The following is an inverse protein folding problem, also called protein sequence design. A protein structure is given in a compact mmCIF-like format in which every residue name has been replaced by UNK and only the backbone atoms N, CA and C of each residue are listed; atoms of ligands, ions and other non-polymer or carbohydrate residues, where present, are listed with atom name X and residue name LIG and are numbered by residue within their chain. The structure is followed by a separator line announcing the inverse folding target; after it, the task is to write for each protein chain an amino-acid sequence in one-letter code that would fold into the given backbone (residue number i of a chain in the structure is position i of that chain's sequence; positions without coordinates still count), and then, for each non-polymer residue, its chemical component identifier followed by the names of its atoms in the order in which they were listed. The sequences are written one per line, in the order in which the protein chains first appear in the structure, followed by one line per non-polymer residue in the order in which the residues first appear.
data_IF_775122610383
#
_entry.id   IF_775122610383
#
_cell.length_a   1.000
_cell.length_b   1.000
_cell.length_c   1.000
_cell.angle_alpha   90.00
_cell.angle_beta   90.00
_cell.angle_gamma   90.00
#
_symmetry.space_group_name_H-M   'P 1'
#
loop_
_entity.id
_entity.type
_entity.pdbx_description
1 polymer ?
#
# COMPACT_ATOMS: atom_id res chain seq x y z
N UNK A 1 36.44 21.97 -14.66
CA UNK A 1 36.60 22.26 -13.13
C UNK A 1 35.12 22.55 -12.40
N UNK A 2 34.40 23.17 -12.71
CA UNK A 2 33.61 23.38 -11.81
C UNK A 2 31.92 22.44 -12.35
N UNK A 3 32.58 22.19 -13.30
CA UNK A 3 31.36 21.14 -13.56
C UNK A 3 32.01 19.54 -13.56
N UNK A 4 33.02 19.52 -13.79
CA UNK A 4 33.69 18.11 -12.91
C UNK A 4 33.40 17.49 -11.83
N UNK A 5 33.80 19.14 -10.80
CA UNK A 5 33.63 18.70 -9.32
C UNK A 5 31.80 17.83 -9.23
N UNK A 6 30.73 19.07 -9.98
CA UNK A 6 30.00 18.23 -9.73
C UNK A 6 29.48 17.13 -10.26
N UNK A 7 30.04 16.77 -11.61
CA UNK A 7 29.90 15.44 -11.81
C UNK A 7 30.44 14.00 -10.67
N UNK A 8 31.21 14.15 -9.95
CA UNK A 8 31.85 13.53 -9.05
C UNK A 8 30.73 13.53 -7.87
N UNK A 9 30.76 15.15 -7.76
CA UNK A 9 29.45 14.97 -6.75
C UNK A 9 28.19 14.23 -6.87
N UNK A 10 27.74 13.93 -8.04
CA UNK A 10 26.62 13.36 -8.50
C UNK A 10 26.57 11.12 -8.45
N UNK A 11 27.97 11.43 -8.84
CA UNK A 11 28.66 10.23 -9.00
C UNK A 11 28.82 9.32 -7.72
N UNK A 12 29.04 10.40 -6.32
CA UNK A 12 28.78 9.61 -5.21
C UNK A 12 27.40 9.55 -4.34
N UNK A 13 26.96 10.59 -4.63
CA UNK A 13 25.29 10.51 -4.80
C UNK A 13 24.84 9.04 -4.92
N UNK A 14 24.95 9.36 -6.65
CA UNK A 14 24.36 7.95 -7.07
C UNK A 14 24.76 6.35 -6.65
N UNK A 15 26.14 6.43 -6.37
CA UNK A 15 26.64 4.98 -5.93
C UNK A 15 25.82 4.79 -4.53
N UNK A 16 25.90 6.02 -3.61
CA UNK A 16 25.10 5.44 -2.16
C UNK A 16 23.20 5.13 -2.53
N UNK A 17 23.07 5.86 -3.39
CA UNK A 17 21.47 5.57 -3.69
C UNK A 17 21.18 4.24 -4.53
N UNK A 18 22.44 3.55 -5.43
CA UNK A 18 22.53 2.43 -6.25
C UNK A 18 22.82 1.50 -5.13
N UNK A 19 23.44 1.79 -4.02
CA UNK A 19 23.51 0.86 -2.90
C UNK A 19 22.34 0.51 -2.05
N UNK A 20 21.34 1.48 -2.03
CA UNK A 20 20.04 1.38 -1.54
C UNK A 20 19.39 1.24 -2.28
N UNK A 21 18.75 1.07 -3.28
CA UNK A 21 18.26 0.24 -4.35
C UNK A 21 18.22 -1.38 -4.24
N UNK A 22 19.77 -1.71 -4.08
CA UNK A 22 20.16 -3.40 -3.98
C UNK A 22 19.71 -4.01 -3.23
N UNK A 23 20.49 -2.93 -2.14
CA UNK A 23 19.58 -3.50 -0.69
C UNK A 23 18.83 -3.85 -0.26
N UNK A 24 17.23 -2.31 -1.19
CA UNK A 24 16.24 -3.04 -0.93
C UNK A 24 15.50 -3.78 -1.63
N UNK A 25 15.98 -4.57 -3.24
CA UNK A 25 16.31 -5.43 -3.67
C UNK A 25 16.14 -6.90 -3.11
N UNK A 26 17.14 -7.04 -2.21
CA UNK A 26 17.45 -8.11 -0.83
C UNK A 26 16.10 -8.38 -0.29
N UNK A 27 15.65 -7.17 -0.12
CA UNK A 27 14.71 -7.09 0.82
C UNK A 27 13.50 -7.89 0.65
N UNK A 28 12.66 -7.25 -1.18
CA UNK A 28 11.93 -7.86 -1.71
C UNK A 28 12.06 -9.28 -2.26
N UNK A 29 13.41 -9.92 -2.50
CA UNK A 29 13.38 -10.79 -2.53
C UNK A 29 13.01 -12.22 -1.36
N UNK A 30 14.23 -11.66 -0.24
CA UNK A 30 13.59 -12.57 0.96
C UNK A 30 11.91 -12.62 1.09
N UNK A 31 11.13 -11.64 1.40
CA UNK A 31 10.14 -11.23 1.05
C UNK A 31 9.36 -12.98 -0.18
N UNK A 32 9.26 -12.29 -1.40
CA UNK A 32 8.93 -13.08 -2.29
C UNK A 32 9.27 -14.18 -1.96
N UNK A 33 10.91 -15.29 -2.03
CA UNK A 33 11.07 -16.49 -1.40
C UNK A 33 10.29 -16.34 -0.36
N UNK A 34 9.72 -16.14 1.06
CA UNK A 34 8.79 -16.36 1.91
C UNK A 34 7.63 -17.04 1.42
N UNK A 35 6.88 -16.16 0.56
CA UNK A 35 6.12 -16.02 0.05
C UNK A 35 5.85 -17.23 -0.50
N UNK A 36 6.39 -17.80 -1.83
CA UNK A 36 6.64 -18.97 -2.77
C UNK A 36 7.08 -20.23 -1.98
N UNK A 37 7.16 -19.86 -0.89
CA UNK A 37 7.75 -21.67 0.25
C UNK A 37 6.95 -21.60 1.15
N UNK A 38 5.57 -20.66 1.28
CA UNK A 38 5.06 -20.92 2.42
C UNK A 38 3.55 -21.27 1.88
N UNK A 39 2.43 -22.20 2.28
CA UNK A 39 1.24 -22.74 1.36
C UNK A 39 0.68 -22.26 1.66
N UNK A 40 -1.18 -21.72 0.67
CA UNK A 40 -1.97 -20.99 1.58
C UNK A 40 -2.71 -22.03 2.33
N UNK A 41 -2.92 -21.35 3.63
CA UNK A 41 -3.35 -22.00 4.63
C UNK A 41 -5.33 -21.99 4.73
N UNK A 42 -6.28 -23.14 4.78
CA UNK A 42 -7.41 -23.35 5.03
C UNK A 42 -7.93 -22.53 6.45
N UNK A 43 -8.76 -21.81 6.73
CA UNK A 43 -9.16 -21.09 7.86
C UNK A 43 -8.97 -22.52 9.16
N UNK A 44 -10.00 -23.77 8.64
CA UNK A 44 -10.28 -24.31 9.60
C UNK A 44 -8.74 -25.37 10.15
N UNK A 45 -7.89 -25.18 9.75
CA UNK A 45 -6.54 -25.53 10.21
C UNK A 45 -5.54 -24.82 10.16
N UNK A 46 -5.67 -23.30 10.15
CA UNK A 46 -5.02 -22.20 10.66
C UNK A 46 -4.24 -22.56 11.80
N UNK A 47 -2.48 -22.20 11.48
CA UNK A 47 -1.98 -22.69 12.82
C UNK A 47 -1.58 -21.26 13.33
N UNK A 48 -1.08 -21.24 14.66
CA UNK A 48 -0.55 -19.84 15.25
C UNK A 48 0.79 -19.57 14.58
N UNK A 49 1.17 -18.22 14.88
CA UNK A 49 2.44 -17.87 14.09
C UNK A 49 1.90 -16.86 12.75
N UNK A 50 2.66 -17.06 11.91
CA UNK A 50 3.27 -16.69 10.29
C UNK A 50 2.04 -17.40 9.47
N UNK A 51 0.74 -16.63 8.96
CA UNK A 51 -0.09 -17.70 7.97
C UNK A 51 -0.29 -16.70 6.79
N UNK A 52 -0.81 -17.25 5.66
CA UNK A 52 -1.00 -16.96 4.61
C UNK A 52 -2.72 -17.44 4.47
N UNK A 53 -2.97 -16.63 4.37
CA UNK A 53 -5.04 -17.20 3.95
C UNK A 53 -5.74 -16.53 2.90
N UNK A 54 -6.33 -17.07 2.18
CA UNK A 54 -7.24 -15.94 0.90
C UNK A 54 -8.80 -16.47 1.07
N UNK A 55 -9.36 -15.48 0.94
CA UNK A 55 -10.88 -15.69 1.24
C UNK A 55 -11.51 -14.55 0.87
N UNK A 56 -12.71 -14.03 1.10
CA UNK A 56 -14.34 -13.44 0.55
C UNK A 56 -14.32 -12.64 2.14
N UNK A 57 -14.54 -11.28 2.02
CA UNK A 57 -14.52 -10.23 2.99
C UNK A 57 -15.64 -10.57 3.41
N UNK A 58 -16.50 -10.18 4.59
CA UNK A 58 -17.44 -10.73 5.61
C UNK A 58 -17.52 -10.03 6.30
N UNK A 59 -18.46 -8.44 6.46
CA UNK A 59 -18.22 -7.56 7.63
C UNK A 59 -18.38 -8.00 9.19
N UNK A 60 -18.10 -7.58 9.93
CA UNK A 60 -18.40 -8.06 10.76
C UNK A 60 -19.43 -7.16 11.39
N UNK A 61 -20.73 -8.20 11.76
CA UNK A 61 -22.38 -7.62 12.15
C UNK A 61 -22.84 -5.99 12.24
N UNK A 62 -22.07 -5.29 12.60
CA UNK A 62 -22.22 -4.11 12.53
C UNK A 62 -21.32 -2.71 12.33
N UNK A 63 -19.78 -3.13 11.59
CA UNK A 63 -18.98 -2.56 11.30
C UNK A 63 -18.72 -2.58 9.99
N UNK A 64 -19.32 -1.18 9.23
CA UNK A 64 -19.03 -0.99 7.73
C UNK A 64 -18.66 0.63 7.85
N UNK A 65 -17.65 0.52 7.33
CA UNK A 65 -17.73 2.25 6.84
C UNK A 65 -18.21 2.84 5.57
N UNK A 66 -18.29 4.00 5.75
CA UNK A 66 -18.60 4.65 4.34
C UNK A 66 -17.85 5.09 3.94
N UNK A 67 -17.03 4.95 2.23
CA UNK A 67 -15.78 5.69 1.79
C UNK A 67 -16.60 7.15 1.95
N UNK A 68 -14.91 7.95 1.86
CA UNK A 68 -15.57 9.92 2.17
C UNK A 68 -15.55 9.80 1.05
N UNK A 69 -15.23 9.42 -0.47
CA UNK A 69 -15.24 10.18 -2.10
C UNK A 69 -16.81 9.49 -2.72
N UNK A 70 -16.71 8.42 -2.09
CA UNK A 70 -17.32 7.61 -3.18
C UNK A 70 -19.11 7.24 -2.53
N UNK A 71 -18.66 7.32 -1.40
CA UNK A 71 -20.00 6.91 -0.55
C UNK A 71 -20.07 5.20 -0.09
N UNK A 72 -19.45 4.70 -0.70
CA UNK A 72 -19.58 2.96 -0.75
C UNK A 72 -18.99 2.15 0.88
N UNK A 73 -19.64 1.21 0.87
CA UNK A 73 -19.75 0.17 2.18
C UNK A 73 -18.49 -0.69 2.05
N UNK A 74 -17.71 -0.53 2.64
CA UNK A 74 -16.63 -1.03 2.69
C UNK A 74 -15.84 -1.31 4.57
N UNK A 75 -14.78 -1.92 4.37
CA UNK A 75 -14.01 -2.12 5.56
C UNK A 75 -12.83 -1.65 6.16
N UNK A 76 -12.43 -1.26 5.42
CA UNK A 76 -11.45 -0.48 4.76
C UNK A 76 -11.36 0.65 4.02
N UNK A 77 -10.44 2.23 4.12
CA UNK A 77 -10.32 2.69 3.05
C UNK A 77 -9.22 3.61 3.03
N UNK A 78 -8.58 4.10 2.03
CA UNK A 78 -7.64 5.48 2.00
C UNK A 78 -7.82 6.18 0.82
N UNK A 79 -7.97 7.41 1.20
CA UNK A 79 -7.76 7.79 0.07
C UNK A 79 -6.77 9.60 0.48
N UNK A 80 -6.32 10.03 -0.81
CA UNK A 80 -5.99 11.33 -1.44
C UNK A 80 -6.64 12.25 -2.21
N UNK A 81 -6.24 13.42 -1.73
CA UNK A 81 -6.50 15.03 -2.28
C UNK A 81 -5.53 15.22 -2.37
N UNK A 82 -5.31 15.85 -3.78
CA UNK A 82 -4.13 16.75 -4.63
C UNK A 82 -4.61 17.74 -5.26
N UNK A 83 -3.81 18.77 -4.89
CA UNK A 83 -3.88 20.45 -5.73
C UNK A 83 -2.58 20.32 -6.06
N UNK A 84 -3.32 20.76 -7.90
CA UNK A 84 -1.82 21.35 -8.40
C UNK A 84 -1.60 22.54 -8.09
N UNK A 85 -0.39 23.28 -7.60
CA UNK A 85 0.38 24.37 -7.43
C UNK A 85 1.48 24.85 -8.13
N UNK A 86 1.40 25.68 -8.96
CA UNK A 86 2.39 26.58 -9.45
C UNK A 86 3.73 27.41 -8.04
N UNK A 87 4.64 27.50 -8.50
CA UNK A 87 5.90 28.19 -8.20
C UNK A 87 6.57 28.42 -8.89
N UNK A 88 6.51 29.89 -10.04
CA UNK A 88 7.00 30.23 -10.56
C UNK A 88 7.08 29.18 -12.08
N UNK A 89 7.79 28.71 -12.46
CA UNK A 89 7.93 28.49 -13.37
C UNK A 89 7.63 26.22 -13.48
N UNK A 90 7.42 26.21 -12.15
CA UNK A 90 7.42 24.51 -11.76
C UNK A 90 5.82 24.39 -11.74
N UNK A 91 5.59 23.29 -11.38
CA UNK A 91 4.46 23.07 -11.11
C UNK A 91 4.50 21.68 -10.02
N UNK A 92 4.09 21.44 -9.03
CA UNK A 92 3.81 20.47 -8.01
C UNK A 92 2.75 19.79 -7.73
N UNK A 93 2.29 18.47 -7.45
CA UNK A 93 1.18 17.97 -6.77
C UNK A 93 0.93 17.86 -5.15
N UNK A 94 0.61 18.94 -4.70
CA UNK A 94 0.01 18.82 -2.78
C UNK A 94 -0.72 18.24 -2.26
N UNK A 95 -0.07 17.20 -1.41
CA UNK A 95 -1.29 16.62 -0.73
C UNK A 95 -2.27 17.67 -0.07
N UNK A 96 -3.68 17.87 -0.27
CA UNK A 96 -4.58 18.61 0.62
C UNK A 96 -4.67 18.05 1.72
N UNK A 97 -5.09 16.66 1.57
CA UNK A 97 -6.15 15.94 2.53
C UNK A 97 -5.80 14.20 2.21
N UNK A 98 -5.44 13.47 3.38
CA UNK A 98 -5.05 12.38 3.01
C UNK A 98 -6.49 11.78 4.56
N UNK A 99 -6.60 10.39 3.96
CA UNK A 99 -6.90 9.85 5.46
C UNK A 99 -7.20 8.25 4.94
N UNK A 100 -7.14 7.50 6.16
CA UNK A 100 -7.21 6.35 6.17
C UNK A 100 -7.78 6.14 7.39
N UNK A 101 -8.89 4.90 7.11
CA UNK A 101 -9.63 4.22 8.16
C UNK A 101 -10.07 2.60 8.28
N UNK A 102 -10.23 2.08 8.91
CA UNK A 102 -10.55 0.26 8.58
C UNK A 102 -10.97 0.19 10.10
N UNK A 103 -11.85 -1.04 10.17
CA UNK A 103 -12.40 -2.10 11.20
C UNK A 103 -12.24 -3.15 10.69
N UNK A 104 -12.22 -4.40 11.83
CA UNK A 104 -11.99 -5.53 11.90
C UNK A 104 -13.11 -5.86 10.67
N UNK A 105 -12.87 -7.61 10.49
CA UNK A 105 -14.00 -7.74 9.20
C UNK A 105 -13.60 -9.04 9.30
N UNK A 106 -14.46 -10.02 8.80
CA UNK A 106 -13.88 -11.88 8.46
C UNK A 106 -13.85 -11.94 7.47
N UNK A 107 -12.69 -13.17 7.05
CA UNK A 107 -12.45 -12.88 5.85
C UNK A 107 -12.69 -14.67 5.92
N UNK A 108 -13.65 -15.11 4.76
CA UNK A 108 -14.37 -16.59 4.80
C UNK A 108 -13.59 -17.14 3.78
N UNK A 109 -13.38 -18.35 4.27
CA UNK A 109 -13.14 -19.33 2.60
C UNK A 109 -14.30 -20.49 3.00
N UNK A 110 -13.79 -21.59 2.25
CA UNK A 110 -14.43 -22.69 2.17
C UNK A 110 -14.86 -23.63 3.61
N UNK A 111 -13.85 -23.51 3.95
CA UNK A 111 -13.55 -23.84 5.11
C UNK A 111 -14.16 -23.61 6.58
N UNK A 112 -13.97 -21.94 6.65
CA UNK A 112 -14.61 -21.27 8.16
C UNK A 112 -14.43 -19.45 7.34
N UNK A 113 -14.20 -19.23 8.98
CA UNK A 113 -14.25 -17.75 8.90
C UNK A 113 -13.65 -17.04 10.01
N UNK A 114 -12.32 -16.52 9.88
CA UNK A 114 -11.35 -16.01 10.42
C UNK A 114 -11.37 -14.64 10.92
N UNK A 115 -11.10 -13.64 11.86
CA UNK A 115 -11.53 -12.41 12.12
C UNK A 115 -9.86 -11.88 11.32
N UNK A 116 -9.91 -10.12 11.13
CA UNK A 116 -9.08 -10.01 10.76
C UNK A 116 -8.72 -8.39 11.33
N UNK A 117 -7.63 -8.06 11.78
CA UNK A 117 -7.02 -6.72 12.10
C UNK A 117 -6.13 -5.79 11.38
N UNK A 118 -6.65 -5.24 10.19
CA UNK A 118 -6.15 -4.64 9.13
C UNK A 118 -5.01 -3.96 10.01
N UNK A 119 -5.25 -3.22 10.68
CA UNK A 119 -3.89 -2.43 11.50
C UNK A 119 -2.60 -3.00 11.43
N UNK A 120 -1.89 -1.66 11.29
CA UNK A 120 -0.34 -1.86 10.33
C UNK A 120 -0.06 -3.18 9.02
N UNK A 121 -1.03 -3.68 8.69
CA UNK A 121 -0.66 -3.90 7.18
C UNK A 121 -0.34 -2.94 6.18
N UNK A 122 0.40 -3.53 5.28
CA UNK A 122 0.92 -2.70 3.92
C UNK A 122 -0.33 -3.27 3.53
N UNK A 123 -1.33 -2.61 2.83
CA UNK A 123 -2.24 -3.10 2.29
C UNK A 123 -1.74 -2.83 0.63
N UNK A 124 -1.97 -3.24 -0.51
CA UNK A 124 -1.76 -3.46 -1.84
C UNK A 124 -3.07 -3.58 -1.93
N UNK A 125 -4.03 -2.62 -2.86
CA UNK A 125 -4.94 -2.67 -3.26
C UNK A 125 -4.89 -1.62 -4.36
N UNK A 126 -5.73 -1.85 -5.38
CA UNK A 126 -5.84 -0.50 -6.84
C UNK A 126 -6.64 0.74 -6.38
N UNK A 127 -6.65 1.20 -6.91
CA UNK A 127 -7.40 2.11 -6.91
C UNK A 127 -8.80 2.71 -7.55
N UNK A 128 -9.89 2.43 -6.86
CA UNK A 128 -11.12 1.87 -6.99
C UNK A 128 -12.00 3.26 -7.98
N UNK A 129 -11.49 4.66 -7.02
CA UNK A 129 -11.79 6.10 -7.38
C UNK A 129 -10.64 6.40 -8.21
N UNK A 130 -10.60 6.90 -9.55
CA UNK A 130 -9.63 8.29 -9.82
C UNK A 130 -10.18 9.11 -10.09
N UNK A 131 -10.26 10.64 -10.11
CA UNK A 131 -10.89 11.63 -10.45
C UNK A 131 -10.04 12.77 -10.79
N UNK A 132 -9.74 13.70 -12.01
CA UNK A 132 -9.31 14.73 -11.98
C UNK A 132 -10.11 16.15 -12.24
N UNK A 133 -10.21 17.07 -11.46
CA UNK A 133 -11.34 18.20 -11.84
C UNK A 133 -9.96 18.95 -12.54
N UNK A 134 -10.70 20.51 -13.05
CA UNK A 134 -10.02 21.34 -13.56
C UNK A 134 -11.13 22.16 -14.52
N UNK A 135 -10.50 23.72 -15.12
CA UNK A 135 -11.50 24.31 -15.29
C UNK A 135 -12.53 23.75 -16.08
N UNK A 136 -12.61 22.74 -17.07
CA UNK A 136 -13.39 22.30 -17.88
C UNK A 136 -14.24 21.18 -17.15
N UNK A 137 -13.71 20.38 -15.81
CA UNK A 137 -13.91 19.28 -15.20
C UNK A 137 -14.62 19.94 -14.07
N UNK A 138 -15.92 19.60 -13.85
CA UNK A 138 -16.42 20.03 -11.73
C UNK A 138 -16.24 18.65 -11.23
N UNK A 139 -16.29 18.65 -9.92
CA UNK A 139 -15.69 17.91 -9.32
C UNK A 139 -17.69 17.10 -8.98
N UNK A 140 -17.62 15.87 -8.74
CA UNK A 140 -18.65 15.10 -9.18
C UNK A 140 -19.25 15.64 -7.20
N UNK A 141 -20.58 15.56 -7.05
CA UNK A 141 -21.41 16.00 -5.97
C UNK A 141 -20.84 15.28 -5.01
N UNK A 142 -20.58 13.89 -4.60
CA UNK A 142 -19.85 13.30 -3.34
C UNK A 142 -18.48 13.86 -3.00
N UNK A 143 -17.98 14.00 -3.99
CA UNK A 143 -16.59 14.55 -3.22
C UNK A 143 -16.74 16.32 -2.85
N UNK A 144 -18.14 16.88 -3.43
CA UNK A 144 -18.02 18.17 -3.49
C UNK A 144 -18.78 18.12 -1.68
N UNK A 145 -19.38 17.40 -1.36
CA UNK A 145 -20.39 16.95 -0.08
C UNK A 145 -19.01 17.27 1.07
N UNK A 146 -18.24 15.98 0.23
CA UNK A 146 -17.10 15.36 1.35
C UNK A 146 -15.64 16.63 1.73
N UNK A 147 -15.77 17.41 0.43
CA UNK A 147 -14.84 19.12 0.77
C UNK A 147 -15.41 19.90 1.23
N UNK A 148 -16.95 20.27 1.23
CA UNK A 148 -17.32 20.90 2.43
C UNK A 148 -17.48 20.97 3.34
N UNK A 149 -18.04 19.63 4.52
CA UNK A 149 -17.34 19.08 5.67
C UNK A 149 -16.47 19.06 6.10
N UNK A 150 -15.52 18.88 5.43
CA UNK A 150 -13.71 19.20 5.72
C UNK A 150 -13.01 21.07 5.49
N UNK A 151 -13.97 21.47 5.11
CA UNK A 151 -14.01 22.97 4.91
C UNK A 151 -12.91 23.25 3.47
N UNK A 152 -13.18 22.52 2.45
CA UNK A 152 -12.05 22.42 1.74
C UNK A 152 -12.60 23.00 0.33
N UNK A 153 -11.94 23.75 -0.20
CA UNK A 153 -12.25 24.65 -1.50
C UNK A 153 -12.01 24.52 -2.48
N UNK A 154 -12.20 23.74 -3.58
CA UNK A 154 -12.11 23.20 -4.83
C UNK A 154 -12.33 24.13 -6.35
N UNK A 155 -12.73 25.52 -6.13
CA UNK A 155 -12.50 26.53 -6.08
C UNK A 155 -11.60 27.98 -6.13
N UNK A 156 -10.91 28.12 -7.29
CA UNK A 156 -10.19 29.92 -7.01
C UNK A 156 -10.77 30.86 -6.80
N UNK A 157 -10.26 31.98 -6.39
CA UNK A 157 -11.16 32.90 -5.39
C UNK A 157 -12.09 33.63 -7.15
N UNK A 158 -11.57 33.82 -8.10
CA UNK A 158 -12.17 33.67 -9.35
C UNK A 158 -13.57 32.78 -9.77
N UNK A 159 -13.93 32.17 -8.97
CA UNK A 159 -14.41 31.22 -9.20
C UNK A 159 -14.30 30.22 -10.16
N UNK A 160 -13.20 29.64 -10.72
CA UNK A 160 -13.18 28.56 -11.61
C UNK A 160 -12.42 27.41 -11.20
N UNK A 161 -12.57 26.17 -11.29
CA UNK A 161 -12.54 25.34 -10.42
C UNK A 161 -11.23 24.68 -10.40
N UNK A 162 -10.41 24.69 -9.54
CA UNK A 162 -8.92 24.10 -9.33
C UNK A 162 -8.79 22.91 -10.20
N UNK A 163 -7.12 22.57 -10.31
CA UNK A 163 -6.83 21.79 -10.84
C UNK A 163 -6.43 20.04 -9.80
N UNK A 164 -7.64 19.40 -9.41
CA UNK A 164 -7.52 18.43 -8.32
C UNK A 164 -7.14 16.90 -8.92
N UNK A 165 -6.75 16.36 -7.85
CA UNK A 165 -6.68 15.02 -8.26
C UNK A 165 -7.43 14.59 -7.09
N UNK A 166 -8.46 13.15 -7.16
CA UNK A 166 -9.21 12.59 -6.25
C UNK A 166 -8.96 10.89 -6.45
N UNK A 167 -8.00 10.53 -5.64
CA UNK A 167 -7.80 9.18 -4.70
C UNK A 167 -8.50 8.54 -4.09
N UNK A 168 -9.16 7.13 -4.23
CA UNK A 168 -9.91 6.60 -3.33
C UNK A 168 -9.60 4.86 -3.43
N UNK A 169 -9.25 4.66 -2.41
CA UNK A 169 -8.56 3.04 -2.18
C UNK A 169 -9.51 2.26 -1.10
N UNK A 170 -10.48 1.06 -1.44
CA UNK A 170 -11.11 1.07 -0.75
C UNK A 170 -11.04 -1.11 -0.46
N UNK A 171 -11.90 -2.04 0.19
CA UNK A 171 -11.74 -3.22 0.62
C UNK A 171 -13.34 -3.04 0.40
N UNK A 172 -14.41 -3.04 -0.38
CA UNK A 172 -15.53 -3.49 -0.03
C UNK A 172 -15.83 -5.10 0.34
N UNK A 173 -17.07 -5.02 0.91
CA UNK A 173 -17.93 -6.94 1.38
C UNK A 173 -17.87 -7.76 -0.25
N UNK A 174 -17.49 -8.72 0.30
CA UNK A 174 -17.48 -9.99 -1.29
C UNK A 174 -16.19 -9.75 -1.94
N UNK A 175 -15.47 -8.80 -1.47
CA UNK A 175 -13.69 -8.41 -2.79
C UNK A 175 -13.07 -9.99 -1.66
N UNK A 176 -12.29 -10.59 -2.77
CA UNK A 176 -11.27 -11.68 -1.91
C UNK A 176 -10.54 -11.33 -1.52
N UNK A 177 -9.67 -11.23 -0.83
CA UNK A 177 -8.34 -10.91 -0.70
C UNK A 177 -7.43 -12.03 0.27
N UNK A 178 -6.39 -11.89 -0.49
CA UNK A 178 -5.02 -12.16 -0.20
C UNK A 178 -4.51 -11.71 1.18
N UNK A 179 -4.24 -12.71 2.33
CA UNK A 179 -3.77 -11.95 3.66
C UNK A 179 -2.53 -12.43 4.00
N UNK A 180 -1.62 -12.42 4.65
CA UNK A 180 -0.17 -12.76 4.89
C UNK A 180 0.26 -12.21 6.36
N UNK A 181 -0.28 -12.59 7.19
CA UNK A 181 0.57 -12.08 8.90
C UNK A 181 0.34 -13.20 10.10
N UNK A 182 0.70 -12.67 11.13
CA UNK A 182 0.24 -13.86 12.09
C UNK A 182 -1.07 -14.12 12.28
N UNK A 183 -1.61 -15.09 12.57
CA UNK A 183 -2.67 -16.03 13.30
C UNK A 183 -2.42 -15.91 14.79
N UNK A 184 -3.43 -15.29 15.51
CA UNK A 184 -2.80 -15.19 17.27
C UNK A 184 -4.84 -15.21 17.83
N UNK A 185 -4.18 -15.46 18.97
CA UNK A 185 -6.27 -15.54 20.01
C UNK A 185 -6.77 -13.87 19.18
N UNK A 186 -8.22 -14.22 19.47
CA UNK A 186 -9.44 -13.49 18.86
C UNK A 186 -9.56 -12.83 20.40
N UNK A 187 -9.10 -11.79 21.32
CA UNK A 187 -9.65 -10.90 22.33
C UNK A 187 -10.77 -11.00 22.43
N UNK A 188 -11.98 -10.49 21.23
CA UNK A 188 -12.85 -10.21 20.86
C UNK A 188 -14.24 -11.51 21.19
N UNK A 189 -13.26 -12.91 21.16
CA UNK A 189 -14.42 -14.13 21.72
C UNK A 189 -14.27 -14.53 23.06
N UNK A 190 -15.61 -14.20 23.95
CA UNK A 190 -15.68 -14.42 24.56
C UNK A 190 -16.22 -16.16 25.60
N UNK A 191 -16.41 -17.41 24.63
CA UNK A 191 -16.50 -18.06 24.98
C UNK A 191 -14.82 -19.27 24.29
N UNK A 192 -14.05 -19.11 25.09
CA UNK A 192 -13.33 -19.72 25.45
C UNK A 192 -13.14 -21.56 25.54
N UNK A 193 -14.00 -22.09 24.64
CA UNK A 193 -14.36 -23.33 24.83
C UNK A 193 -12.83 -23.92 24.67
N UNK A 194 -13.35 -25.10 25.52
CA UNK A 194 -12.05 -26.03 25.09
C UNK A 194 -11.87 -27.14 23.86
N UNK A 195 -13.32 -26.99 23.27
CA UNK A 195 -12.60 -27.13 22.22
C UNK A 195 -12.34 -25.93 20.86
N UNK A 196 -11.30 -25.64 20.18
CA UNK A 196 -10.89 -24.14 19.57
C UNK A 196 -11.86 -24.07 18.51
N UNK A 197 -12.54 -22.94 18.36
CA UNK A 197 -13.12 -22.95 17.02
C UNK A 197 -12.43 -21.78 16.35
N UNK A 198 -13.00 -22.16 14.71
CA UNK A 198 -11.97 -20.94 13.62
C UNK A 198 -12.25 -19.24 14.10
N UNK A 199 -13.33 -18.90 15.04
CA UNK A 199 -13.71 -17.86 15.21
C UNK A 199 -12.59 -17.19 16.49
N UNK A 200 -12.46 -18.43 16.90
CA UNK A 200 -10.83 -18.10 18.23
C UNK A 200 -9.38 -17.76 17.83
N UNK A 201 -9.36 -17.03 16.75
CA UNK A 201 -8.33 -16.99 15.41
C UNK A 201 -8.13 -15.78 14.88
N UNK A 202 -7.71 -14.80 15.27
CA UNK A 202 -7.40 -13.62 14.61
C UNK A 202 -6.12 -13.22 13.90
N UNK A 203 -6.09 -12.91 12.44
CA UNK A 203 -5.33 -12.71 12.09
C UNK A 203 -4.60 -11.14 12.21
N UNK A 204 -3.49 -10.46 12.45
CA UNK A 204 -2.84 -8.89 13.23
C UNK A 204 -1.47 -8.90 12.57
N UNK A 205 -0.94 -8.02 12.96
CA UNK A 205 0.42 -7.61 12.35
C UNK A 205 1.45 -8.48 13.77
N UNK A 206 2.19 -9.30 13.70
CA UNK A 206 2.93 -10.04 14.64
C UNK A 206 4.46 -9.23 14.59
N UNK A 207 5.18 -10.10 15.73
CA UNK A 207 6.65 -9.32 15.89
C UNK A 207 7.43 -10.05 14.49
N UNK A 208 6.76 -10.17 13.28
CA UNK A 208 8.20 -10.60 12.63
C UNK A 208 7.74 -9.57 11.58
N UNK A 209 6.91 -8.63 11.83
CA UNK A 209 6.75 -7.13 10.96
C UNK A 209 6.17 -7.73 9.84
N UNK A 210 6.08 -8.80 9.48
CA UNK A 210 5.21 -9.23 7.65
C UNK A 210 3.77 -9.11 8.09
N UNK A 211 3.07 -8.11 7.40
CA UNK A 211 1.85 -8.13 7.46
C UNK A 211 1.25 -7.47 6.48
N UNK A 212 0.68 -7.86 5.54
CA UNK A 212 0.26 -7.83 4.09
C UNK A 212 -1.30 -8.29 3.71
N UNK A 213 -1.69 -7.12 3.15
CA UNK A 213 -3.45 -7.66 2.53
C UNK A 213 -3.14 -6.58 1.41
N UNK A 214 -4.14 -7.98 0.54
CA UNK A 214 -3.79 -7.33 -1.01
C UNK A 214 -4.92 -8.03 -1.83
N UNK A 215 -6.03 -7.36 -2.42
CA UNK A 215 -6.79 -8.31 -3.72
C UNK A 215 -6.32 -8.66 -4.50
N UNK A 216 -5.26 -8.94 -5.18
CA UNK A 216 -4.20 -9.71 -6.17
C UNK A 216 -4.19 -10.53 -5.83
N UNK A 217 -4.43 -11.79 -6.66
CA UNK A 217 -3.94 -13.19 -6.40
C UNK A 217 -2.32 -13.19 -6.04
N UNK A 218 -2.09 -14.67 -5.14
CA UNK A 218 -0.82 -14.63 -4.73
C UNK A 218 0.60 -14.82 -6.20
N UNK A 219 -0.48 -15.18 -7.38
CA UNK A 219 0.20 -14.80 -8.12
C UNK A 219 1.00 -13.69 -8.69
N UNK A 220 0.30 -12.73 -8.21
CA UNK A 220 0.00 -11.44 -9.55
C UNK A 220 0.71 -10.77 -8.30
N UNK A 221 1.07 -11.20 -7.10
CA UNK A 221 1.90 -10.49 -5.94
C UNK A 221 3.49 -10.72 -6.08
N UNK A 222 3.86 -12.28 -6.47
CA UNK A 222 4.72 -12.84 -6.64
C UNK A 222 5.14 -11.94 -8.29
N UNK A 223 4.43 -11.90 -8.50
CA UNK A 223 4.74 -11.40 -9.89
C UNK A 223 5.42 -9.76 -9.92
N UNK A 224 4.44 -8.73 -9.35
CA UNK A 224 4.75 -7.24 -8.98
C UNK A 224 6.10 -7.71 -8.23
N UNK A 225 6.60 -8.16 -7.61
CA UNK A 225 7.46 -8.64 -6.50
C UNK A 225 9.05 -8.96 -6.90
N UNK A 226 8.78 -10.02 -8.14
CA UNK A 226 9.95 -10.30 -8.99
C UNK A 226 9.98 -9.10 -10.10
N UNK A 227 9.17 -8.34 -10.31
CA UNK A 227 9.80 -6.93 -11.29
C UNK A 227 10.46 -6.07 -10.56
N UNK A 228 10.23 -5.94 -9.20
CA UNK A 228 10.56 -5.41 -8.10
C UNK A 228 12.10 -5.55 -7.58
N UNK A 229 12.24 -7.01 -7.67
CA UNK A 229 13.38 -7.61 -7.17
C UNK A 229 14.64 -7.43 -8.07
N UNK A 230 14.10 -7.76 -9.63
CA UNK A 230 15.20 -7.61 -10.88
C UNK A 230 15.14 -5.72 -11.02
N UNK A 231 14.44 -4.88 -10.38
CA UNK A 231 14.82 -3.38 -10.59
C UNK A 231 15.58 -2.97 -9.68
N UNK A 232 15.57 -3.77 -8.28
CA UNK A 232 16.46 -3.44 -7.31
C UNK A 232 17.68 -4.09 -7.56
N UNK A 233 17.87 -5.37 -8.19
CA UNK A 233 19.38 -5.33 -8.28
C UNK A 233 19.78 -5.17 -9.82
N UNK A 234 19.20 -4.86 -10.87
CA UNK A 234 19.75 -4.94 -12.04
C UNK A 234 19.82 -3.27 -11.99
N UNK A 235 19.23 -2.34 -11.57
CA UNK A 235 18.87 -0.89 -11.59
C UNK A 235 19.90 -0.35 -10.39
N UNK A 236 20.04 -1.39 -9.55
CA UNK A 236 20.75 -0.32 -8.59
C UNK A 236 22.45 -1.24 -8.28
N UNK A 237 22.46 -2.31 -9.08
CA UNK A 237 23.90 -2.94 -9.55
C UNK A 237 24.42 -2.31 -10.68
N UNK A 238 23.43 -1.73 -11.41
CA UNK A 238 24.04 -0.96 -12.97
C UNK A 238 24.81 0.64 -12.29
N UNK A 239 24.11 1.24 -11.65
CA UNK A 239 24.03 2.52 -11.00
C UNK A 239 25.49 2.66 -10.08
N UNK A 240 25.93 1.60 -9.40
CA UNK A 240 26.91 1.84 -8.45
C UNK A 240 27.71 1.45 -9.67
N UNK A 241 28.02 0.19 -10.79
CA UNK A 241 29.00 0.32 -11.37
C UNK A 241 29.30 1.29 -12.30
N UNK A 242 28.63 1.59 -13.17
CA UNK A 242 28.52 3.51 -13.39
C UNK A 242 29.25 4.37 -12.17
N UNK A 243 28.35 4.54 -11.43
CA UNK A 243 29.53 5.81 -10.74
C UNK A 243 30.70 5.16 -10.06
N UNK A 244 31.18 4.22 -9.83
CA UNK A 244 32.24 3.74 -9.40
C UNK A 244 33.36 3.82 -10.97
N UNK A 245 32.65 3.69 -12.26
CA UNK A 245 33.53 3.76 -13.26
C UNK A 245 33.86 5.14 -13.29
N UNK A 246 32.82 6.62 -13.03
CA UNK A 246 33.41 7.11 -13.07
C UNK A 246 33.86 7.62 -12.35
N UNK A 247 34.43 7.47 -10.88
CA UNK A 247 34.88 8.28 -10.04
C UNK A 247 36.59 7.35 -10.04
N UNK A 248 36.27 6.30 -10.76
CA UNK A 248 37.77 5.94 -11.15
C UNK A 248 38.71 6.91 -11.81
N UNK A 249 37.77 6.76 -13.03
CA UNK A 249 38.48 7.76 -14.40
C UNK A 249 39.09 8.98 -13.68
N UNK A 250 38.13 9.67 -12.76
CA UNK A 250 38.29 10.72 -12.26
C UNK A 250 39.55 10.40 -11.17
N UNK A 251 39.84 9.54 -10.48
CA UNK A 251 41.00 9.25 -9.82
C UNK A 251 41.95 9.14 -10.38
N UNK A 252 42.33 8.63 -11.51
CA UNK A 252 43.56 8.17 -12.80
C UNK A 252 43.59 9.60 -13.38
N UNK A 253 42.74 10.96 -13.50
CA UNK A 253 43.19 11.96 -13.95
C UNK A 253 43.87 12.82 -12.91
N UNK A 254 43.92 12.53 -11.91
CA UNK A 254 44.93 13.35 -10.77
C UNK A 254 46.12 12.66 -10.36
#
# INVERSE_FOLDING_TARGET
MADEGRLLGYSIVGFFVGIGLFIKGFSWFRLKRLIENMPTSKVRSLAMGLAEIHGEVVPAEKKVLKSPLTGRDCVYYRYKIEERRSSGKNNCWVIVKSGTEMVHFFLKDNTGSVLVDPKGANVDIPSDFTFNSGITKATPPTVESFLKSNSLTDRTLLGFNKQMRYTEHYIAPKDKLYILGSAGDNPFFEDATAQRNEQDIMMHRGGEGIYFISDSSENDVLKKLKLKVMGGFFGGGALIVVCLTIMLIYLKMF
#
